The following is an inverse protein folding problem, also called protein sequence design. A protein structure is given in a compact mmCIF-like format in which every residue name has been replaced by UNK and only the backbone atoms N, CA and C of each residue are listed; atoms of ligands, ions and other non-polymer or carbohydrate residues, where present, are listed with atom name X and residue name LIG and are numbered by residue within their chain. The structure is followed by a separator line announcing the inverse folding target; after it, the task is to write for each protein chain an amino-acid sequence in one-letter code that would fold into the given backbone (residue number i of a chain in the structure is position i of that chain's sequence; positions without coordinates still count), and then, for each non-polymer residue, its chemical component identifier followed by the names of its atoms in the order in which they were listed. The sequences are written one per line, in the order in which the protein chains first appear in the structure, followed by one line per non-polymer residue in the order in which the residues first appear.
data_IF_411080140841
#
_entry.id   IF_411080140841
#
_cell.length_a   1.000
_cell.length_b   1.000
_cell.length_c   1.000
_cell.angle_alpha   90.00
_cell.angle_beta   90.00
_cell.angle_gamma   90.00
#
_symmetry.space_group_name_H-M   'P 1'
#
loop_
_entity.id
_entity.type
_entity.pdbx_description
1 polymer ?
#
# COMPACT_ATOMS: atom_id res chain seq x y z
N UNK A 1 33.82 14.66 -9.15
CA UNK A 1 33.23 13.61 -10.65
C UNK A 1 32.56 12.34 -10.00
N UNK A 2 32.82 11.68 -8.89
CA UNK A 2 32.56 10.54 -8.43
C UNK A 2 31.16 10.66 -7.84
N UNK A 3 30.81 12.29 -7.38
CA UNK A 3 29.00 11.88 -6.88
C UNK A 3 28.15 11.93 -8.42
N UNK A 4 28.42 12.91 -9.61
CA UNK A 4 27.52 13.05 -10.54
C UNK A 4 27.44 12.17 -11.04
N UNK A 5 28.80 11.25 -11.20
CA UNK A 5 28.18 9.24 -11.72
C UNK A 5 27.89 8.80 -11.06
N UNK A 6 27.74 8.70 -9.86
CA UNK A 6 26.61 7.99 -9.04
C UNK A 6 25.10 8.49 -9.07
N UNK A 7 24.88 9.91 -9.52
CA UNK A 7 23.44 10.10 -9.54
C UNK A 7 23.26 9.94 -10.83
N UNK A 8 23.59 9.93 -12.24
CA UNK A 8 23.79 9.28 -13.07
C UNK A 8 23.07 8.44 -13.31
N UNK A 9 24.07 7.18 -12.58
CA UNK A 9 23.82 5.61 -13.02
C UNK A 9 22.74 5.38 -11.86
N UNK A 10 21.98 6.38 -10.70
CA UNK A 10 21.19 5.95 -10.32
C UNK A 10 19.83 6.50 -11.24
N UNK A 11 19.94 7.44 -11.63
CA UNK A 11 18.81 7.96 -12.77
C UNK A 11 18.57 6.73 -13.92
N UNK A 12 19.48 6.17 -14.62
CA UNK A 12 19.61 5.08 -15.41
C UNK A 12 18.75 3.92 -15.62
N UNK A 13 19.43 3.63 -13.45
CA UNK A 13 18.45 2.66 -13.05
C UNK A 13 17.10 2.87 -12.71
N UNK A 14 16.87 4.01 -12.53
CA UNK A 14 15.02 4.79 -12.18
C UNK A 14 14.71 4.49 -13.45
N UNK A 15 14.73 4.83 -14.17
CA UNK A 15 14.32 4.66 -15.68
C UNK A 15 14.03 3.60 -16.44
N UNK A 16 14.86 2.75 -16.08
CA UNK A 16 15.03 0.98 -16.74
C UNK A 16 14.03 0.45 -15.61
N UNK A 17 13.78 0.41 -14.49
CA UNK A 17 12.68 0.21 -13.92
C UNK A 17 11.38 1.00 -14.04
N UNK A 18 11.20 1.52 -13.95
CA UNK A 18 9.77 3.12 -14.38
C UNK A 18 9.70 1.87 -15.91
N UNK A 19 10.16 1.62 -16.67
CA UNK A 19 9.93 0.99 -18.23
C UNK A 19 9.61 -0.11 -17.67
N UNK A 20 9.44 -1.01 -16.54
CA UNK A 20 8.90 -2.15 -16.21
C UNK A 20 7.45 -2.00 -15.18
N UNK A 21 7.28 -0.45 -15.13
CA UNK A 21 5.60 -0.44 -14.35
C UNK A 21 4.50 -1.10 -15.34
N UNK A 22 3.73 -1.46 -15.18
CA UNK A 22 2.61 -2.44 -15.69
C UNK A 22 1.71 -1.61 -16.10
N UNK A 23 1.17 -1.23 -17.15
CA UNK A 23 0.10 -0.34 -17.96
C UNK A 23 -1.32 -1.73 -18.28
N UNK A 24 -1.34 -2.32 -17.72
CA UNK A 24 -2.77 -3.23 -17.30
C UNK A 24 -3.91 -2.71 -16.47
N UNK A 25 -3.13 -1.93 -15.10
CA UNK A 25 -3.38 -1.58 -14.14
C UNK A 25 -4.55 -0.44 -13.79
N UNK A 26 -5.99 0.26 -14.75
CA UNK A 26 -6.00 1.02 -15.08
C UNK A 26 -7.89 1.06 -14.02
N UNK A 27 -8.44 1.95 -13.25
CA UNK A 27 -9.14 2.21 -12.44
C UNK A 27 -10.43 1.48 -13.58
N UNK A 28 -10.51 1.51 -14.67
CA UNK A 28 -11.72 1.61 -15.97
C UNK A 28 -11.87 -0.07 -15.56
N UNK A 29 -10.88 -0.81 -15.31
CA UNK A 29 -10.96 -2.97 -15.13
C UNK A 29 -11.75 -2.62 -13.74
N UNK A 30 -11.77 -2.09 -12.93
CA UNK A 30 -12.27 -2.26 -11.28
C UNK A 30 -13.20 -1.06 -11.34
N UNK A 31 -13.95 -0.51 -12.05
CA UNK A 31 -14.55 0.66 -11.74
C UNK A 31 -16.10 -0.66 -10.95
N UNK A 32 -16.50 -1.61 -11.65
CA UNK A 32 -17.61 -2.41 -11.01
C UNK A 32 -17.06 -2.37 -9.95
N UNK A 33 -16.52 -3.42 -9.31
CA UNK A 33 -15.53 -3.25 -8.12
C UNK A 33 -15.89 -2.34 -7.18
N UNK A 34 -15.34 -0.85 -7.14
CA UNK A 34 -15.51 0.08 -6.50
C UNK A 34 -16.80 0.26 -6.30
N UNK A 35 -17.84 0.36 -7.39
CA UNK A 35 -19.38 0.42 -7.27
C UNK A 35 -19.90 -0.74 -6.62
N UNK A 36 -19.93 -1.85 -6.56
CA UNK A 36 -20.18 -2.80 -5.69
C UNK A 36 -19.69 -2.57 -4.00
N UNK A 37 -18.09 -2.21 -3.92
CA UNK A 37 -17.88 -2.04 -2.37
C UNK A 37 -18.66 -0.91 -2.22
N UNK A 38 -19.22 0.08 -2.66
CA UNK A 38 -19.91 1.13 -2.06
C UNK A 38 -21.21 0.57 -2.13
N UNK A 39 -21.85 -0.54 -2.77
CA UNK A 39 -23.22 -1.08 -2.43
C UNK A 39 -23.08 -1.91 -1.13
N UNK A 40 -21.89 -2.35 -1.37
CA UNK A 40 -21.84 -3.11 -0.07
C UNK A 40 -21.48 -2.46 1.28
N UNK A 41 -21.47 -1.47 1.04
CA UNK A 41 -20.82 -0.25 2.20
C UNK A 41 -22.40 0.15 2.60
N UNK A 42 -23.24 0.33 1.77
CA UNK A 42 -24.56 1.01 2.06
C UNK A 42 -25.58 0.30 2.81
N UNK A 43 -25.47 -1.18 2.10
CA UNK A 43 -26.02 -1.99 2.56
C UNK A 43 -25.76 -2.31 4.29
N UNK A 44 -24.63 -1.91 4.48
CA UNK A 44 -24.17 -2.71 5.93
C UNK A 44 -24.36 -1.47 6.27
N UNK A 45 -24.66 -0.55 6.78
CA UNK A 45 -24.60 1.17 7.47
C UNK A 45 -23.81 1.43 8.08
N UNK A 46 -22.16 0.99 7.21
CA UNK A 46 -21.21 1.84 7.67
C UNK A 46 -20.68 3.42 8.25
N UNK A 47 -20.42 3.40 8.86
CA UNK A 47 -19.88 4.79 9.72
C UNK A 47 -18.83 5.51 8.44
N UNK A 48 -18.81 6.62 8.20
CA UNK A 48 -17.42 7.32 6.90
C UNK A 48 -16.66 7.55 8.24
N UNK A 49 -15.30 6.78 8.77
CA UNK A 49 -14.02 7.37 9.61
C UNK A 49 -13.57 7.87 8.95
N UNK A 50 -12.90 8.89 9.30
CA UNK A 50 -11.71 10.47 8.81
C UNK A 50 -10.46 9.51 8.66
N UNK A 51 -9.59 10.02 8.11
CA UNK A 51 -8.03 9.03 7.78
C UNK A 51 -7.30 10.07 9.55
N UNK A 52 -7.98 10.78 10.34
CA UNK A 52 -7.52 10.97 11.42
C UNK A 52 -8.19 9.84 12.51
N UNK A 53 -9.18 9.55 12.42
CA UNK A 53 -9.63 8.43 13.72
C UNK A 53 -8.68 7.18 13.16
N UNK A 54 -8.25 6.82 11.89
CA UNK A 54 -7.13 5.64 11.88
C UNK A 54 -5.78 5.56 12.88
N UNK A 55 -5.47 6.77 12.88
CA UNK A 55 -4.14 7.30 13.62
C UNK A 55 -4.37 6.69 15.05
N UNK A 56 -5.13 7.01 15.95
CA UNK A 56 -5.88 6.35 17.44
C UNK A 56 -6.14 4.85 17.28
N UNK A 57 -6.91 4.19 15.92
CA UNK A 57 -7.09 2.91 16.06
C UNK A 57 -6.18 2.08 16.30
N UNK A 58 -4.81 2.50 15.70
CA UNK A 58 -3.47 2.01 15.21
C UNK A 58 -2.52 1.70 16.28
N UNK A 59 -2.25 2.86 17.14
CA UNK A 59 -1.70 3.36 18.24
C UNK A 59 -1.99 2.12 19.50
N UNK A 60 -3.52 1.88 19.08
CA UNK A 60 -4.11 1.42 20.67
C UNK A 60 -4.20 -0.50 20.35
N UNK A 61 -3.33 -0.96 18.95
CA UNK A 61 -3.11 -2.20 18.88
C UNK A 61 -1.83 -2.89 18.91
N UNK A 62 -1.46 -2.61 20.42
CA UNK A 62 -0.06 -3.12 20.91
C UNK A 62 -1.20 -4.46 22.00
N UNK A 63 -1.27 -5.52 20.89
CA UNK A 63 -1.92 -6.96 21.39
C UNK A 63 -1.45 -7.82 21.05
N UNK A 64 -0.75 -8.67 21.66
CA UNK A 64 0.19 -10.35 21.10
C UNK A 64 -0.80 -10.58 19.82
N UNK A 65 0.10 -10.98 18.73
CA UNK A 65 -0.73 -11.40 17.47
C UNK A 65 -1.02 -12.94 18.20
N UNK A 66 -2.37 -13.38 18.05
CA UNK A 66 -3.12 -14.77 17.93
C UNK A 66 -2.83 -15.70 16.37
N UNK A 67 -2.17 -16.63 15.89
CA UNK A 67 -2.19 -17.25 15.12
C UNK A 67 -3.81 -17.52 14.47
N UNK A 68 -4.84 -17.55 15.35
CA UNK A 68 -5.90 -17.69 15.27
C UNK A 68 -6.94 -16.71 14.77
N UNK A 69 -6.62 -15.52 15.21
CA UNK A 69 -7.12 -14.17 14.45
C UNK A 69 -6.65 -14.19 12.83
N UNK A 70 -5.40 -14.37 12.49
CA UNK A 70 -4.63 -13.93 11.21
C UNK A 70 -5.77 -15.39 10.20
N UNK A 71 -5.88 -15.98 11.10
CA UNK A 71 -7.00 -17.92 10.19
C UNK A 71 -8.23 -17.04 9.84
N UNK A 72 -8.99 -16.55 10.99
CA UNK A 72 -10.41 -16.10 10.91
C UNK A 72 -9.96 -14.51 10.34
N UNK A 73 -9.03 -13.85 9.79
CA UNK A 73 -9.43 -12.55 9.21
C UNK A 73 -9.07 -12.93 7.45
N UNK A 74 -7.87 -14.15 7.29
CA UNK A 74 -7.81 -14.16 6.16
C UNK A 74 -9.05 -14.71 5.61
N UNK A 75 -10.02 -15.59 6.46
CA UNK A 75 -11.38 -15.88 5.74
C UNK A 75 -12.36 -15.20 5.41
N UNK A 76 -12.37 -13.86 6.51
CA UNK A 76 -13.29 -12.43 5.95
C UNK A 76 -12.85 -11.82 5.03
N UNK A 77 -11.62 -11.90 4.17
CA UNK A 77 -10.93 -11.31 3.25
C UNK A 77 -11.12 -11.96 1.80
N UNK A 78 -11.00 -13.06 2.43
CA UNK A 78 -11.90 -13.98 1.20
C UNK A 78 -12.92 -13.93 0.57
N UNK A 79 -13.64 -13.93 2.18
CA UNK A 79 -15.28 -13.80 1.62
C UNK A 79 -15.43 -12.20 0.99
N UNK A 80 -15.05 -11.58 1.19
CA UNK A 80 -15.36 -9.57 0.86
C UNK A 80 -14.73 -10.16 -0.31
N UNK A 81 -13.69 -10.25 -0.67
CA UNK A 81 -13.09 -10.93 -2.35
C UNK A 81 -14.03 -10.96 -3.24
N UNK A 82 -14.39 -12.02 -3.32
CA UNK A 82 -15.14 -12.93 -3.35
C UNK A 82 -16.65 -12.48 -4.16
N UNK A 83 -17.26 -11.76 -2.81
CA UNK A 83 -18.60 -10.54 -2.93
C UNK A 83 -17.95 -9.53 -3.67
N UNK A 84 -17.35 -8.77 -4.72
CA UNK A 84 -16.41 -8.29 -5.62
C UNK A 84 -15.53 -8.64 -6.73
N UNK A 85 -16.15 -10.05 -6.96
CA UNK A 85 -15.40 -10.46 -8.09
C UNK A 85 -14.00 -10.75 -8.09
N UNK A 86 -13.12 -10.39 -6.83
CA UNK A 86 -11.63 -10.61 -6.79
C UNK A 86 -11.13 -12.03 -5.95
N UNK A 87 -9.68 -12.06 -5.77
CA UNK A 87 -9.01 -13.56 -5.27
C UNK A 87 -7.74 -12.54 -4.89
N UNK A 88 -7.65 -13.10 -3.44
CA UNK A 88 -6.22 -12.84 -3.03
C UNK A 88 -5.07 -13.57 -3.97
N UNK A 89 -4.02 -12.59 -4.03
CA UNK A 89 -2.65 -13.32 -4.61
C UNK A 89 -1.80 -13.16 -3.02
N UNK A 90 -1.25 -14.69 -2.99
CA UNK A 90 -0.15 -14.73 -1.70
C UNK A 90 1.09 -13.98 -1.91
N UNK A 91 1.21 -12.92 -0.47
CA UNK A 91 2.38 -12.51 -0.45
C UNK A 91 3.44 -13.66 0.29
N UNK A 92 4.30 -13.56 0.85
CA UNK A 92 5.56 -14.23 1.59
C UNK A 92 4.78 -13.61 2.95
N UNK A 93 4.98 -13.79 3.95
CA UNK A 93 4.45 -13.06 5.55
C UNK A 93 6.02 -13.16 5.88
N UNK A 94 6.99 -12.24 5.49
CA UNK A 94 8.19 -11.69 5.84
C UNK A 94 7.61 -9.76 6.30
N UNK A 95 8.53 -9.46 6.71
CA UNK A 95 8.82 -7.60 6.96
C UNK A 95 8.62 -6.93 5.73
N UNK A 96 8.65 -8.17 4.45
CA UNK A 96 8.38 -7.16 3.23
C UNK A 96 7.05 -7.20 2.73
N UNK A 97 6.02 -7.66 3.21
CA UNK A 97 4.66 -7.91 2.89
C UNK A 97 4.40 -6.86 2.19
N UNK A 98 4.10 -5.58 2.94
CA UNK A 98 3.71 -4.34 1.88
C UNK A 98 4.36 -3.87 0.79
N UNK A 99 5.48 -3.92 0.73
CA UNK A 99 6.74 -3.34 -0.56
C UNK A 99 6.30 -4.70 -1.54
N UNK A 100 6.36 -5.76 -0.78
CA UNK A 100 6.03 -6.95 -1.81
C UNK A 100 4.36 -6.81 -2.55
N UNK A 101 3.93 -6.81 -1.59
CA UNK A 101 2.57 -6.70 -2.69
C UNK A 101 1.96 -5.56 -3.09
N UNK A 102 2.85 -4.59 -2.84
CA UNK A 102 2.54 -2.95 -4.06
C UNK A 102 3.45 -3.21 -5.06
N UNK A 103 4.72 -3.98 -5.04
CA UNK A 103 5.59 -4.31 -6.27
C UNK A 103 4.72 -5.25 -7.41
N UNK A 104 4.19 -6.54 -6.44
CA UNK A 104 2.64 -7.18 -7.03
C UNK A 104 2.64 -6.40 -8.07
N UNK A 105 1.25 -5.86 -7.77
CA UNK A 105 0.77 -4.93 -8.34
C UNK A 105 1.13 -3.60 -9.49
N UNK A 106 2.44 -3.21 -8.92
CA UNK A 106 3.02 -2.19 -10.00
C UNK A 106 3.92 -2.80 -11.06
N UNK A 107 4.61 -3.89 -10.87
CA UNK A 107 5.53 -4.45 -11.95
C UNK A 107 5.27 -5.92 -12.17
N UNK A 108 4.15 -6.77 -11.98
CA UNK A 108 3.73 -7.67 -12.43
C UNK A 108 4.35 -8.51 -11.22
N UNK A 109 5.31 -8.17 -10.80
CA UNK A 109 6.34 -9.36 -9.83
C UNK A 109 6.87 -8.77 -8.26
N UNK A 110 7.01 -9.52 -6.90
CA UNK A 110 7.05 -9.31 -6.43
C UNK A 110 8.22 -8.99 -5.87
N UNK A 111 9.38 -9.04 -6.34
CA UNK A 111 11.23 -9.54 -6.91
C UNK A 111 11.36 -8.02 -6.47
N UNK A 112 10.91 -6.46 -6.77
CA UNK A 112 11.14 -5.50 -6.81
C UNK A 112 10.91 -4.82 -6.05
N UNK A 113 10.45 -5.30 -4.46
CA UNK A 113 9.68 -4.82 -3.64
C UNK A 113 10.91 -3.80 -2.65
N UNK A 114 12.16 -4.24 -2.77
CA UNK A 114 13.20 -3.50 -2.15
C UNK A 114 13.48 -1.73 -3.03
N UNK A 115 12.71 -2.11 -4.64
CA UNK A 115 13.15 -0.75 -5.45
C UNK A 115 11.62 -0.02 -4.69
N UNK A 116 10.75 -0.38 -4.56
CA UNK A 116 9.44 0.09 -4.24
C UNK A 116 9.41 0.57 -2.88
N UNK A 117 10.17 0.17 -1.54
CA UNK A 117 10.98 0.43 -0.52
C UNK A 117 11.51 1.68 -0.14
N UNK A 118 12.92 1.52 -1.14
CA UNK A 118 13.60 2.69 -1.64
C UNK A 118 12.61 4.15 -2.02
N UNK A 119 11.86 3.64 -3.11
CA UNK A 119 11.07 5.10 -3.38
C UNK A 119 10.31 5.81 -2.84
N UNK A 120 9.94 4.95 -1.52
CA UNK A 120 9.17 4.99 -0.49
C UNK A 120 9.75 5.53 0.85
N UNK A 121 10.81 5.40 0.88
CA UNK A 121 11.90 6.06 1.56
C UNK A 121 12.19 7.57 1.13
N UNK A 122 13.11 7.52 -0.23
CA UNK A 122 13.37 8.74 -0.70
C UNK A 122 12.12 9.34 -0.67
N UNK A 123 10.95 9.41 -1.04
CA UNK A 123 9.28 10.54 -0.84
C UNK A 123 9.28 10.64 0.15
N UNK A 124 9.58 10.19 1.36
CA UNK A 124 9.39 10.61 2.60
C UNK A 124 10.71 11.29 3.28
N UNK A 125 11.85 11.13 2.63
CA UNK A 125 12.85 12.21 3.29
C UNK A 125 13.16 13.35 2.66
N UNK A 126 12.55 13.55 1.70
CA UNK A 126 12.55 14.48 -0.06
C UNK A 126 11.52 15.50 0.68
N UNK A 127 9.90 14.91 1.11
CA UNK A 127 9.02 15.70 1.75
C UNK A 127 8.79 15.47 3.33
N UNK A 128 9.64 15.63 3.66
CA UNK A 128 10.18 15.28 5.56
C UNK A 128 9.37 16.14 6.11
N UNK A 129 9.07 17.79 6.02
CA UNK A 129 8.04 18.41 6.72
C UNK A 129 6.50 17.48 7.10
N UNK A 130 6.16 17.09 5.71
CA UNK A 130 4.91 16.46 5.76
C UNK A 130 4.98 15.46 6.39
N UNK A 131 5.73 14.03 7.03
CA UNK A 131 6.11 13.27 7.70
C UNK A 131 6.63 13.57 9.14
N UNK A 132 7.73 14.11 9.21
CA UNK A 132 7.96 14.38 10.54
C UNK A 132 6.84 14.85 11.56
N UNK A 133 6.25 15.78 11.05
CA UNK A 133 4.83 15.74 12.20
C UNK A 133 4.43 14.35 12.98
N UNK A 134 4.43 13.30 12.56
CA UNK A 134 3.97 11.84 12.86
C UNK A 134 4.80 11.33 14.21
N UNK A 135 5.99 11.94 14.26
CA UNK A 135 6.84 11.69 15.29
C UNK A 135 7.77 12.86 16.10
N UNK A 136 8.25 12.16 17.03
CA UNK A 136 8.79 13.29 17.71
C UNK A 136 10.25 13.64 17.93
N UNK A 137 10.52 14.77 18.11
CA UNK A 137 11.98 15.98 17.31
C UNK A 137 12.99 14.68 17.83
N UNK A 138 13.61 14.62 16.03
CA UNK A 138 15.02 14.61 15.61
C UNK A 138 14.50 12.41 15.66
N UNK A 139 13.32 12.43 16.13
CA UNK A 139 13.29 10.89 15.62
C UNK A 139 12.68 10.05 13.86
N UNK A 140 12.59 10.93 13.25
CA UNK A 140 11.74 10.78 12.16
C UNK A 140 13.11 9.98 10.80
N UNK A 141 14.43 10.75 11.17
CA UNK A 141 15.65 10.07 10.55
C UNK A 141 15.93 8.98 11.19
N UNK A 142 15.53 8.31 12.29
CA UNK A 142 16.18 7.04 12.81
C UNK A 142 15.08 6.05 11.93
N UNK A 143 14.39 6.52 12.26
CA UNK A 143 12.40 5.77 11.41
C UNK A 143 13.01 5.52 9.95
N UNK A 144 13.51 6.75 9.24
CA UNK A 144 13.67 6.73 7.45
C UNK A 144 14.56 5.74 7.41
N UNK A 145 16.10 5.64 8.24
CA UNK A 145 16.92 4.47 8.66
C UNK A 145 16.56 2.91 9.01
N UNK A 146 15.69 3.56 9.30
CA UNK A 146 15.47 2.09 9.86
C UNK A 146 14.61 1.20 8.86
N UNK A 147 13.03 1.67 7.90
CA UNK A 147 12.50 1.78 6.98
C UNK A 147 13.38 1.53 5.73
N UNK A 148 14.24 1.84 5.29
CA UNK A 148 15.27 1.34 4.54
C UNK A 148 15.69 0.14 4.16
N UNK A 149 15.69 -0.63 5.44
CA UNK A 149 16.19 -1.72 5.51
C UNK A 149 15.52 -3.12 5.19
N UNK A 150 15.90 -4.33 4.70
CA UNK A 150 15.10 -5.32 4.33
C UNK A 150 14.44 -6.04 5.48
N UNK A 151 13.36 -5.87 5.53
CA UNK A 151 12.89 -7.15 6.22
C UNK A 151 11.81 -5.91 7.31
N UNK A 152 12.43 -4.38 7.26
CA UNK A 152 11.47 -3.77 8.02
C UNK A 152 10.47 -3.38 7.75
N UNK A 153 8.94 -3.63 8.75
CA UNK A 153 7.46 -3.78 8.79
C UNK A 153 7.04 -2.20 8.37
N UNK A 154 6.38 -2.64 6.78
CA UNK A 154 5.89 -1.18 6.40
C UNK A 154 4.42 -0.75 7.62
N UNK A 155 4.58 0.75 7.58
CA UNK A 155 3.00 1.48 7.61
C UNK A 155 2.18 2.00 7.07
N UNK A 156 1.52 2.60 7.85
CA UNK A 156 0.63 3.91 7.12
C UNK A 156 0.98 4.95 6.10
N UNK A 157 2.22 5.35 6.94
CA UNK A 157 2.96 6.04 6.09
C UNK A 157 3.46 5.78 5.12
N UNK A 158 4.37 4.80 5.15
CA UNK A 158 4.44 3.73 4.12
C UNK A 158 3.38 3.50 2.68
N UNK A 159 2.28 3.24 2.89
CA UNK A 159 1.29 3.56 1.59
C UNK A 159 1.25 4.96 1.34
N UNK A 160 1.00 5.81 2.12
CA UNK A 160 0.87 7.06 1.54
C UNK A 160 1.96 7.45 0.92
N UNK A 161 3.37 7.45 1.27
CA UNK A 161 4.73 7.54 0.63
C UNK A 161 4.60 7.14 -0.93
N UNK A 162 4.33 5.79 -0.58
CA UNK A 162 4.16 4.93 -1.93
C UNK A 162 3.57 5.45 -2.87
N UNK A 163 2.02 5.70 -2.35
CA UNK A 163 1.06 6.17 -3.58
C UNK A 163 1.30 7.77 -4.18
N UNK A 164 2.17 8.15 -3.71
CA UNK A 164 2.61 9.45 -3.98
C UNK A 164 3.78 9.68 -4.75
N UNK A 165 4.83 8.72 -4.28
CA UNK A 165 6.33 8.29 -5.07
C UNK A 165 5.77 7.89 -6.75
N UNK A 166 4.62 7.15 -6.61
CA UNK A 166 4.76 6.41 -7.73
C UNK A 166 3.30 6.83 -8.54
N UNK A 167 3.04 8.15 -8.06
CA UNK A 167 1.71 8.55 -8.64
C UNK A 167 0.63 7.91 -8.80
N UNK A 168 0.02 7.03 -7.88
CA UNK A 168 -1.04 6.00 -7.95
C UNK A 168 -2.22 6.42 -7.03
N UNK A 169 -2.99 5.11 -6.95
CA UNK A 169 -4.06 5.34 -6.55
C UNK A 169 -4.02 3.51 -5.65
N UNK A 170 -4.09 3.73 -3.98
CA UNK A 170 -3.81 2.55 -3.74
C UNK A 170 -5.60 2.26 -2.27
N UNK A 171 -5.67 1.06 -3.25
CA UNK A 171 -7.04 0.42 -2.24
C UNK A 171 -6.49 -0.79 -1.69
N UNK A 172 -7.56 -0.62 -0.07
CA UNK A 172 -7.17 -1.84 0.53
C UNK A 172 -8.32 -2.34 1.12
N UNK A 173 -8.69 -3.40 0.88
CA UNK A 173 -9.62 -4.80 1.38
C UNK A 173 -9.14 -4.74 2.86
N UNK A 174 -9.31 -4.61 4.18
CA UNK A 174 -8.97 -5.17 5.26
C UNK A 174 -9.84 -5.94 5.99
N UNK A 175 -9.12 -7.01 6.82
CA UNK A 175 -10.01 -8.31 7.93
C UNK A 175 -10.43 -7.16 9.10
N UNK A 176 -10.95 -6.00 8.74
CA UNK A 176 -11.27 -5.84 10.71
C UNK A 176 -12.47 -5.71 9.88
N UNK A 177 -13.65 -5.29 11.45
CA UNK A 177 -14.97 -5.58 11.02
C UNK A 177 -15.43 -4.20 10.57
N UNK A 178 -15.34 -3.01 11.17
CA UNK A 178 -15.54 -1.37 10.50
C UNK A 178 -14.57 -1.22 9.76
N UNK A 179 -14.97 -0.26 8.38
CA UNK A 179 -13.53 0.57 7.74
C UNK A 179 -12.71 -0.49 7.04
N UNK A 180 -13.99 -1.88 6.65
CA UNK A 180 -12.86 -2.66 5.97
C UNK A 180 -12.02 -2.02 4.52
N UNK A 181 -13.03 -0.92 3.75
CA UNK A 181 -12.33 -0.25 2.74
C UNK A 181 -11.78 1.11 2.89
N UNK A 182 -10.32 1.16 2.48
CA UNK A 182 -9.00 2.22 2.67
C UNK A 182 -9.25 2.56 1.27
N UNK A 183 -8.94 4.13 1.00
CA UNK A 183 -8.39 4.81 0.14
C UNK A 183 -7.43 5.41 0.27
N UNK A 184 -6.44 5.25 -0.67
CA UNK A 184 -5.08 6.28 -0.63
C UNK A 184 -4.63 7.11 -2.18
N UNK A 185 -4.80 8.63 -2.30
CA UNK A 185 -4.64 8.78 -3.40
C UNK A 185 -3.14 9.58 -3.50
N UNK A 186 -2.34 9.36 -4.49
CA UNK A 186 -1.24 10.19 -4.94
C UNK A 186 -1.69 12.03 -4.62
N UNK A 187 -0.99 13.01 -3.95
CA UNK A 187 -1.64 14.54 -3.76
C UNK A 187 -0.89 15.09 -5.47
N UNK A 188 -0.07 14.17 -6.51
CA UNK A 188 0.04 14.77 -7.45
C UNK A 188 -1.27 14.55 -8.63
N UNK A 189 -1.16 15.68 -9.30
CA UNK A 189 -2.46 15.51 -10.26
C UNK A 189 -2.09 15.93 -11.36
N UNK A 190 -2.48 14.64 -12.37
CA UNK A 190 -1.70 14.30 -13.28
C UNK A 190 -3.00 14.93 -14.43
N UNK A 191 -3.03 16.02 -14.98
CA UNK A 191 -3.94 16.46 -16.20
C UNK A 191 -3.96 15.07 -17.34
N UNK A 192 -5.28 14.77 -17.48
CA UNK A 192 -5.39 14.68 -18.65
C UNK A 192 -5.63 12.31 -18.60
N UNK A 193 -4.38 11.94 -17.74
CA UNK A 193 -4.08 10.57 -17.53
C UNK A 193 -4.70 9.73 -16.19
N UNK A 194 -5.20 8.60 -16.32
CA UNK A 194 -6.03 7.79 -15.24
C UNK A 194 -4.95 7.41 -14.61
N UNK A 195 -4.92 7.70 -13.46
CA UNK A 195 -3.88 7.11 -12.21
C UNK A 195 -4.18 5.54 -12.60
N UNK A 196 -2.40 5.00 -12.05
CA UNK A 196 -2.39 3.92 -11.96
C UNK A 196 -3.11 3.28 -10.42
N UNK A 197 -3.58 1.81 -10.12
CA UNK A 197 -4.22 1.51 -9.20
C UNK A 197 -3.22 0.52 -8.49
N UNK A 198 -3.32 0.64 -7.18
CA UNK A 198 -2.68 -1.09 -6.57
C UNK A 198 -3.63 -1.05 -5.25
N UNK A 199 -3.52 -2.63 -5.35
CA UNK A 199 -4.69 -3.49 -4.77
C UNK A 199 -4.24 -4.30 -3.71
N UNK A 200 -4.39 -4.17 -2.32
CA UNK A 200 -3.64 -4.49 -0.87
C UNK A 200 -5.26 -4.97 -0.16
N UNK A 201 -4.83 -6.87 0.25
CA UNK A 201 -5.42 -6.87 0.91
C UNK A 201 -4.75 -6.93 2.39
N UNK A 202 -5.43 -6.26 3.09
CA UNK A 202 -4.87 -6.48 5.07
C UNK A 202 -5.64 -7.93 5.97
N UNK A 203 -4.96 -8.45 6.19
CA UNK A 203 -5.30 -9.12 7.42
C UNK A 203 -4.55 -8.14 8.77
N UNK A 204 -5.62 -7.34 9.52
CA UNK A 204 -5.00 -6.82 10.20
C UNK A 204 -4.86 -7.38 11.64
N UNK A 205 -3.68 -6.98 12.62
CA UNK A 205 -2.47 -6.00 12.09
C UNK A 205 -1.31 -6.20 11.35
N UNK A 206 -1.38 -7.58 10.61
CA UNK A 206 -0.38 -8.40 10.72
C UNK A 206 0.44 -8.65 8.82
N UNK A 207 -0.56 -8.76 8.06
CA UNK A 207 0.16 -9.04 7.16
C UNK A 207 -0.67 -8.38 5.49
N UNK A 208 0.64 -8.38 4.00
CA UNK A 208 -0.43 -7.63 3.66
C UNK A 208 -0.50 -8.48 2.45
N UNK A 209 -1.69 -9.05 1.81
CA UNK A 209 -1.90 -9.90 0.37
C UNK A 209 -1.55 -8.74 -0.69
N UNK A 210 -1.75 -9.29 -1.74
CA UNK A 210 -2.58 -8.57 -2.78
C UNK A 210 -3.78 -8.81 -3.61
N UNK A 211 -4.87 -8.32 -4.01
CA UNK A 211 -5.74 -9.55 -4.76
C UNK A 211 -5.96 -8.74 -6.04
N UNK A 212 -6.58 -9.41 -7.20
CA UNK A 212 -7.38 -9.26 -8.36
C UNK A 212 -8.38 -9.07 -8.52
N UNK A 213 -9.33 -9.15 -9.82
CA UNK A 213 -10.34 -9.92 -10.71
C UNK A 213 -9.84 -11.42 -10.84
N UNK A 214 -11.04 -11.82 -10.60
CA UNK A 214 -10.88 -13.45 -10.78
C UNK A 214 -11.41 -13.11 -11.70
N UNK A 215 -10.60 -13.01 -13.24
CA UNK A 215 -10.76 -13.36 -14.80
C UNK A 215 -11.86 -12.37 -14.96
N UNK A 216 -11.49 -11.52 -16.19
CA UNK A 216 -12.52 -10.91 -17.26
C UNK A 216 -12.38 -11.82 -18.76
#
# INVERSE_FOLDING_TARGET
MASRLRVSESLERDEQMEAKLSTSMNIKSLAHVLTDIQKLKRTEEMKRYSTFDRRISFLKRNSKIKRANYKSGRKILETRLSAVDCELVKIPGDGNCLFRSISCNLFNQQKYHMYVRRKCVEHMLHFQEEFSIYFEEGTFHEYAKKMSQNGYWGDELCIKATADAFDCVIYIITSTEDNWHLKYESKHRTEGEHKKCVFLAYTSPTHYDSFRLTRS
#
